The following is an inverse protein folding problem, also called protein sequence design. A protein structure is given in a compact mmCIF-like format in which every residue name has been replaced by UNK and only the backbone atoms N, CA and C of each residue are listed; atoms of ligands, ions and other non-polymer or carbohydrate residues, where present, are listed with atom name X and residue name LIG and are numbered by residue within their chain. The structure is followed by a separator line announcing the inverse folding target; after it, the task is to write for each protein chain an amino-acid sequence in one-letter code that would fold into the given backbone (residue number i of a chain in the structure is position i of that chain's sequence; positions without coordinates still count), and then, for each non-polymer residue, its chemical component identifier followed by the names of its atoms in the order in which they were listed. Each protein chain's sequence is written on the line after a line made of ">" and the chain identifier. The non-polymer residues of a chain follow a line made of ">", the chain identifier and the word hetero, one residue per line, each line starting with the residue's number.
data_IF_917743863981
#
_entry.id   IF_917743863981
#
_cell.length_a   1.000
_cell.length_b   1.000
_cell.length_c   1.000
_cell.angle_alpha   90.00
_cell.angle_beta   90.00
_cell.angle_gamma   90.00
#
_symmetry.space_group_name_H-M   'P 1'
#
loop_
_entity.id
_entity.type
_entity.pdbx_description
1 polymer ?
#
# COMPACT_ATOMS: atom_id res chain seq x y z
N UNK A 1 -49.10 -16.28 31.11
CA UNK A 1 -48.09 -15.92 31.50
C UNK A 1 -47.12 -16.92 32.17
N UNK A 2 -45.83 -17.14 31.26
CA UNK A 2 -45.02 -15.80 31.16
C UNK A 2 -43.84 -15.95 30.36
N UNK A 3 -43.43 -15.45 29.48
CA UNK A 3 -42.13 -15.53 28.87
C UNK A 3 -41.57 -15.62 29.83
N UNK A 4 -39.91 -16.05 29.31
CA UNK A 4 -38.55 -15.71 30.00
C UNK A 4 -37.59 -16.70 29.11
N UNK A 5 -37.21 -15.55 27.97
CA UNK A 5 -35.86 -14.92 28.60
C UNK A 5 -34.92 -16.34 28.98
N UNK A 6 -33.91 -16.49 28.10
CA UNK A 6 -32.83 -15.08 27.55
C UNK A 6 -32.05 -16.07 26.20
N UNK A 7 -32.04 -15.62 25.33
CA UNK A 7 -31.04 -15.68 24.29
C UNK A 7 -29.57 -16.09 24.67
N UNK A 8 -29.13 -17.04 24.99
CA UNK A 8 -27.77 -17.88 24.88
C UNK A 8 -27.14 -17.15 23.53
N UNK A 9 -26.19 -16.34 24.29
CA UNK A 9 -24.27 -16.22 23.65
C UNK A 9 -24.31 -15.79 22.26
N UNK A 10 -24.50 -14.61 21.53
CA UNK A 10 -23.64 -14.09 20.55
C UNK A 10 -23.09 -12.92 20.52
N UNK A 11 -22.05 -13.50 21.18
CA UNK A 11 -21.09 -12.47 21.84
C UNK A 11 -19.90 -12.51 20.69
N UNK A 12 -20.01 -12.11 19.38
CA UNK A 12 -18.97 -12.53 18.24
C UNK A 12 -18.77 -11.14 18.65
N UNK A 13 -17.31 -11.11 19.43
CA UNK A 13 -16.10 -9.59 19.49
C UNK A 13 -16.27 -9.49 18.20
N UNK A 14 -16.82 -8.63 17.14
CA UNK A 14 -16.35 -7.60 16.42
C UNK A 14 -15.36 -6.79 17.03
N UNK A 15 -14.09 -7.29 17.30
CA UNK A 15 -12.47 -7.12 16.76
C UNK A 15 -12.46 -6.13 15.74
N UNK A 16 -13.57 -4.85 15.81
CA UNK A 16 -12.72 -4.09 14.55
C UNK A 16 -11.56 -3.23 14.98
N UNK A 17 -10.77 -4.11 14.47
CA UNK A 17 -9.26 -3.50 14.44
C UNK A 17 -8.81 -2.23 13.78
N UNK A 18 -8.58 -1.25 14.60
CA UNK A 18 -8.28 0.53 13.62
C UNK A 18 -7.48 -0.32 12.94
N UNK A 19 -7.16 -0.88 11.94
CA UNK A 19 -6.10 -1.21 11.05
C UNK A 19 -5.62 0.39 10.38
N UNK A 20 -4.78 0.66 10.39
CA UNK A 20 -4.53 1.92 9.76
C UNK A 20 -4.44 2.08 8.20
N UNK A 21 -5.42 3.04 7.23
CA UNK A 21 -6.14 3.01 6.32
C UNK A 21 -4.73 2.27 5.17
N UNK A 22 -3.16 2.82 5.91
CA UNK A 22 -1.97 2.56 4.50
C UNK A 22 -2.00 0.44 4.62
N UNK A 23 -2.11 -0.15 6.10
CA UNK A 23 -1.89 -1.49 5.99
C UNK A 23 -3.31 -2.35 5.44
N UNK A 24 -4.41 -1.83 5.33
CA UNK A 24 -5.90 -2.23 4.69
C UNK A 24 -5.67 -2.05 3.25
N UNK A 25 -5.20 -0.97 2.96
CA UNK A 25 -4.50 -0.50 1.38
C UNK A 25 -3.78 -1.82 1.22
N UNK A 26 -2.76 -2.47 1.72
CA UNK A 26 -1.90 -2.95 2.02
C UNK A 26 -2.46 -4.57 1.51
N UNK A 27 -2.94 -4.66 2.23
CA UNK A 27 -3.86 -5.63 2.26
C UNK A 27 -4.72 -5.98 1.09
N UNK A 28 -5.42 -5.01 0.97
CA UNK A 28 -6.20 -5.27 -0.17
C UNK A 28 -5.92 -5.38 -1.91
N UNK A 29 -4.41 -4.80 -2.12
CA UNK A 29 -3.44 -4.76 -3.11
C UNK A 29 -3.43 -6.34 -3.33
N UNK A 30 -2.79 -6.89 -2.06
CA UNK A 30 -2.58 -8.26 -2.09
C UNK A 30 -3.85 -8.99 -2.43
N UNK A 31 -4.95 -8.87 -2.00
CA UNK A 31 -5.70 -9.61 -2.18
C UNK A 31 -6.41 -9.31 -4.00
N UNK A 32 -5.52 -8.58 -4.33
CA UNK A 32 -6.13 -8.32 -5.91
C UNK A 32 -7.23 -7.22 -6.22
N UNK A 33 -7.90 -6.64 -4.94
CA UNK A 33 -9.05 -5.46 -4.96
C UNK A 33 -8.26 -3.68 -5.38
N UNK A 34 -7.76 -4.09 -6.18
CA UNK A 34 -6.91 -2.81 -6.63
C UNK A 34 -7.78 -1.30 -6.35
N UNK A 35 -8.72 -1.33 -6.54
CA UNK A 35 -9.73 0.23 -6.90
C UNK A 35 -9.58 0.23 -5.57
N UNK A 36 -10.25 -0.71 -4.31
CA UNK A 36 -10.50 -0.49 -3.29
C UNK A 36 -8.90 -0.36 -2.13
N UNK A 37 -7.84 -1.14 -2.71
CA UNK A 37 -6.11 -0.71 -2.66
C UNK A 37 -5.94 0.94 -2.78
N UNK A 38 -6.70 1.48 -4.05
CA UNK A 38 -6.67 2.88 -3.94
C UNK A 38 -7.03 3.32 -3.33
N UNK A 39 -8.40 3.53 -3.12
CA UNK A 39 -9.12 3.82 -1.89
C UNK A 39 -8.87 4.13 -1.15
N UNK A 40 -8.40 3.08 -0.34
CA UNK A 40 -7.50 3.27 1.28
C UNK A 40 -6.04 3.66 1.25
N UNK A 41 -5.01 3.71 0.52
CA UNK A 41 -4.17 4.31 0.26
C UNK A 41 -4.47 5.96 0.01
N UNK A 42 -5.45 6.33 -0.95
CA UNK A 42 -5.83 7.90 -0.10
C UNK A 42 -6.25 8.65 0.89
N UNK A 43 -7.18 7.74 1.57
CA UNK A 43 -6.86 7.90 3.12
C UNK A 43 -5.96 7.97 3.86
N UNK A 44 -4.95 7.44 3.92
CA UNK A 44 -3.84 7.56 4.40
C UNK A 44 -2.77 8.79 4.22
N UNK A 45 -3.27 9.19 2.95
CA UNK A 45 -1.97 10.40 2.68
C UNK A 45 -2.42 11.76 3.68
N UNK A 46 -3.04 11.73 4.55
CA UNK A 46 -3.34 12.79 5.88
C UNK A 46 -2.31 12.31 6.45
N UNK A 47 -1.97 11.45 6.80
CA UNK A 47 -1.22 10.54 7.78
C UNK A 47 0.38 10.98 7.36
N UNK A 48 0.80 10.69 5.91
CA UNK A 48 1.90 10.99 5.69
C UNK A 48 3.25 11.88 6.14
N UNK A 49 2.79 13.28 6.84
CA UNK A 49 3.69 13.98 7.29
C UNK A 49 3.75 12.84 8.91
N UNK A 50 3.56 12.19 9.22
CA UNK A 50 4.23 11.48 10.84
C UNK A 50 4.48 10.12 10.31
N UNK A 51 4.44 9.68 9.18
CA UNK A 51 5.37 8.71 8.48
C UNK A 51 6.40 8.15 8.52
N UNK A 52 7.15 7.32 8.94
CA UNK A 52 8.19 7.51 8.81
C UNK A 52 8.72 7.25 7.73
N UNK A 53 10.23 7.25 7.10
CA UNK A 53 10.47 7.47 5.82
C UNK A 53 10.21 5.89 5.43
N UNK A 54 11.07 4.97 6.05
CA UNK A 54 10.21 3.79 5.75
C UNK A 54 8.73 3.22 4.90
N UNK A 55 7.93 3.70 6.01
CA UNK A 55 6.50 3.85 5.78
C UNK A 55 5.92 4.89 4.69
N UNK A 56 6.89 5.77 4.43
CA UNK A 56 6.68 6.88 3.32
C UNK A 56 6.82 6.00 1.84
N UNK A 57 8.30 5.61 1.80
CA UNK A 57 8.76 4.81 0.73
C UNK A 57 8.00 3.50 0.51
N UNK A 58 6.88 3.02 1.32
CA UNK A 58 6.04 1.48 1.10
C UNK A 58 4.78 2.35 1.20
N UNK A 59 4.62 3.60 1.06
CA UNK A 59 3.21 3.74 0.79
C UNK A 59 3.01 4.70 -0.68
N UNK A 60 4.37 5.11 -1.17
CA UNK A 60 4.65 5.94 -2.45
C UNK A 60 4.30 4.12 -3.06
N UNK A 61 5.34 2.90 -2.84
CA UNK A 61 5.65 1.94 -4.03
C UNK A 61 3.69 0.81 -3.86
N UNK A 62 2.99 1.12 -3.13
CA UNK A 62 1.91 0.27 -2.61
C UNK A 62 0.98 1.19 -4.11
N UNK A 63 0.89 2.86 -3.80
CA UNK A 63 0.10 3.72 -4.24
C UNK A 63 0.31 3.09 -5.90
N UNK A 64 1.76 3.35 -6.49
CA UNK A 64 2.28 3.29 -7.56
C UNK A 64 1.45 2.09 -7.80
N UNK A 65 1.76 0.86 -7.39
CA UNK A 65 1.29 -0.20 -7.49
C UNK A 65 -0.30 -0.59 -8.09
N UNK A 66 -1.13 0.06 -7.52
CA UNK A 66 -2.37 0.17 -7.22
C UNK A 66 -2.72 1.14 -8.37
N UNK A 67 -2.08 1.92 -8.92
CA UNK A 67 -2.48 2.81 -10.42
C UNK A 67 -1.99 1.79 -11.72
N UNK A 68 -0.54 0.89 -11.59
CA UNK A 68 -0.28 0.24 -12.40
C UNK A 68 -1.09 -0.70 -12.59
N UNK A 69 -1.93 -1.28 -11.48
CA UNK A 69 -3.14 -2.38 -12.02
C UNK A 69 -3.82 -2.20 -12.29
N UNK A 70 -4.42 -0.70 -12.30
CA UNK A 70 -5.45 -0.21 -12.88
C UNK A 70 -5.40 0.50 -14.20
N UNK A 71 -4.23 0.11 -15.10
CA UNK A 71 -3.77 0.69 -16.09
C UNK A 71 -3.44 2.46 -16.25
N UNK A 72 -3.54 2.51 -15.11
CA UNK A 72 -3.32 4.22 -14.53
C UNK A 72 -1.73 4.47 -14.71
N UNK A 73 -1.00 4.45 -15.68
CA UNK A 73 0.23 4.81 -16.25
C UNK A 73 0.87 5.94 -15.56
N UNK A 74 0.22 6.81 -16.21
CA UNK A 74 0.41 8.48 -15.90
C UNK A 74 -0.01 8.56 -14.11
N UNK A 75 -0.71 8.13 -13.48
CA UNK A 75 -0.77 8.27 -11.73
C UNK A 75 0.63 7.33 -10.96
N UNK A 76 0.38 6.69 -11.74
CA UNK A 76 1.13 5.36 -11.49
C UNK A 76 2.80 6.24 -11.22
N UNK A 77 3.18 6.74 -12.37
CA UNK A 77 4.58 7.41 -12.53
C UNK A 77 5.09 8.05 -10.99
N UNK A 78 4.79 9.24 -10.57
CA UNK A 78 5.36 10.08 -9.79
C UNK A 78 5.55 9.03 -8.37
N UNK A 79 4.50 8.59 -8.58
CA UNK A 79 4.80 7.27 -6.68
C UNK A 79 5.90 6.00 -6.63
N UNK A 80 6.13 5.57 -8.02
CA UNK A 80 6.95 4.61 -8.46
C UNK A 80 8.02 5.13 -8.14
N UNK A 81 8.48 6.35 -9.02
CA UNK A 81 9.23 7.36 -9.36
C UNK A 81 9.94 7.83 -7.84
N UNK A 82 9.01 8.06 -6.88
CA UNK A 82 9.47 8.68 -5.30
C UNK A 82 10.00 7.18 -4.24
N UNK A 83 9.09 6.22 -4.80
CA UNK A 83 9.51 4.87 -3.56
C UNK A 83 10.82 4.42 -4.70
N UNK A 84 11.10 4.87 -5.82
CA UNK A 84 12.61 4.35 -6.17
C UNK A 84 13.24 5.21 -5.74
N UNK A 85 13.65 6.52 -5.85
CA UNK A 85 14.30 7.59 -4.82
C UNK A 85 14.77 7.24 -3.72
N UNK A 86 13.54 7.14 -2.86
CA UNK A 86 13.83 6.82 -1.23
C UNK A 86 14.95 5.25 -1.48
N UNK A 87 14.39 4.43 -2.04
CA UNK A 87 15.05 2.78 -2.05
C UNK A 87 16.41 3.26 -2.54
N UNK A 88 16.71 3.79 -3.67
CA UNK A 88 18.37 4.40 -3.99
C UNK A 88 19.23 4.53 -2.53
N UNK A 89 18.25 5.77 -2.14
CA UNK A 89 18.94 6.45 -1.22
C UNK A 89 19.32 5.55 0.13
N UNK A 90 18.59 4.67 0.01
CA UNK A 90 18.64 3.37 1.64
C UNK A 90 18.08 2.46 1.46
N UNK A 91 18.50 1.24 0.61
CA UNK A 91 18.27 0.31 0.68
C UNK A 91 17.06 -0.67 1.35
N UNK A 92 17.35 -0.39 2.78
CA UNK A 92 16.74 -1.03 3.99
C UNK A 92 15.53 -0.52 4.17
N UNK A 93 15.23 0.45 3.25
CA UNK A 93 13.77 0.77 3.25
C UNK A 93 12.31 -0.17 2.89
N UNK A 94 12.42 -0.68 2.02
CA UNK A 94 12.20 -1.80 1.57
C UNK A 94 12.47 -3.32 1.92
N UNK A 95 11.19 -3.94 2.57
CA UNK A 95 11.78 -5.57 2.56
C UNK A 95 12.04 -6.26 0.98
N UNK A 96 12.68 -7.48 1.11
CA UNK A 96 13.29 -7.81 -0.18
C UNK A 96 12.17 -8.00 -1.13
N UNK A 97 10.67 -8.34 -0.65
CA UNK A 97 9.55 -9.11 -1.61
C UNK A 97 9.16 -7.39 -2.14
N UNK A 98 8.91 -6.19 -1.72
CA UNK A 98 8.70 -5.52 -1.37
C UNK A 98 9.78 -4.56 -2.96
N UNK A 99 11.03 -4.94 -2.31
CA UNK A 99 12.16 -3.92 -3.38
C UNK A 99 11.94 -5.15 -4.61
N UNK A 100 11.52 -6.38 -4.93
CA UNK A 100 11.13 -6.86 -5.96
C UNK A 100 9.86 -6.52 -6.72
N UNK A 101 8.93 -6.28 -5.78
CA UNK A 101 8.02 -5.08 -6.57
C UNK A 101 8.35 -4.33 -7.59
N UNK A 102 9.11 -2.98 -6.30
CA UNK A 102 9.35 -1.47 -7.16
C UNK A 102 10.24 -1.79 -7.99
N UNK A 103 11.02 -3.14 -8.36
CA UNK A 103 11.89 -3.27 -9.47
C UNK A 103 11.25 -3.84 -10.36
N UNK A 104 10.03 -4.70 -10.10
CA UNK A 104 8.88 -4.74 -11.41
C UNK A 104 8.48 -4.00 -12.24
N UNK A 105 7.73 -3.00 -11.12
CA UNK A 105 6.89 -1.79 -11.10
C UNK A 105 7.76 -0.75 -12.42
N UNK A 106 9.02 -0.52 -11.86
CA UNK A 106 10.15 0.31 -12.59
C UNK A 106 10.63 -0.06 -13.69
N UNK A 107 10.73 -1.02 -13.92
CA UNK A 107 10.57 -2.01 -15.05
C UNK A 107 9.33 -1.87 -16.18
N UNK A 108 8.50 -1.95 -15.88
CA UNK A 108 6.90 -1.99 -16.03
C UNK A 108 6.69 -0.68 -16.94
N UNK A 109 7.35 0.45 -16.41
CA UNK A 109 7.40 2.04 -16.95
C UNK A 109 8.46 2.02 -18.14
N UNK A 110 8.90 1.46 -17.91
CA UNK A 110 10.28 1.42 -19.33
C UNK A 110 11.51 1.65 -18.86
N UNK A 111 11.51 1.26 -17.44
CA UNK A 111 12.89 2.32 -17.19
C UNK A 111 13.94 0.76 -17.23
N UNK A 112 15.15 0.88 -17.95
CA UNK A 112 16.27 -0.47 -17.56
C UNK A 112 16.58 -0.52 -16.50
N UNK A 113 17.29 -2.25 -16.15
CA UNK A 113 17.06 -2.47 -14.82
C UNK A 113 18.75 -1.95 -14.51
N UNK A 114 19.70 -0.82 -15.13
CA UNK A 114 20.36 -0.01 -14.73
C UNK A 114 20.30 2.11 -15.01
N UNK A 115 19.19 2.04 -15.00
CA UNK A 115 19.07 3.51 -14.75
C UNK A 115 19.02 3.59 -13.55
N UNK A 116 19.96 3.70 -12.62
CA UNK A 116 20.56 4.29 -11.25
C UNK A 116 21.04 5.71 -11.57
N UNK A 117 20.16 6.68 -11.61
CA UNK A 117 19.94 8.09 -11.21
C UNK A 117 21.92 8.58 -11.62
N UNK A 118 21.65 8.48 -12.00
CA UNK A 118 22.71 9.58 -13.19
C UNK A 118 22.48 10.21 -14.16
N UNK A 119 21.86 11.14 -13.85
CA UNK A 119 21.48 12.73 -15.02
C UNK A 119 21.65 13.77 -14.17
#
# INVERSE_FOLDING_TARGET
>A
MTRRFIVLACMCAVLGGCEAPMARGVEAYNAGCYPEAASQLVASEADLPDMSARQRTRYALYRGLAHLALDDVRAAHPWIQYSKAMWDSNRWLLDPKDAGRLLSAWQALGHERGEWGMR
#
